data_IF_633123253184
#
_entry.id   IF_633123253184
#
_cell.length_a   1.000
_cell.length_b   1.000
_cell.length_c   1.000
_cell.angle_alpha   90.00
_cell.angle_beta   90.00
_cell.angle_gamma   90.00
#
_symmetry.space_group_name_H-M   'P 1'
#
loop_
_entity.id
_entity.type
_entity.pdbx_description
1 polymer ?
#
# COMPACT_ATOMS: atom_id res chain seq x y z
N UNK A 1 -13.11 19.68 -20.12
CA UNK A 1 -13.93 20.32 -19.86
C UNK A 1 -15.62 19.44 -20.30
N UNK A 2 -15.92 19.36 -19.19
CA UNK A 2 -17.02 18.18 -19.36
C UNK A 2 -18.37 18.42 -18.56
N UNK A 3 -19.64 19.24 -19.62
CA UNK A 3 -20.88 19.21 -18.98
C UNK A 3 -21.63 18.12 -18.47
N UNK A 4 -21.83 17.69 -16.90
CA UNK A 4 -22.78 16.57 -16.75
C UNK A 4 -24.52 17.89 -16.41
N UNK A 5 -25.23 16.93 -17.55
CA UNK A 5 -26.61 17.51 -17.30
C UNK A 5 -26.98 16.72 -16.39
N UNK A 6 -27.62 16.70 -15.40
CA UNK A 6 -28.29 16.33 -14.77
C UNK A 6 -30.14 16.54 -14.98
N UNK A 7 -30.38 15.16 -15.68
CA UNK A 7 -31.93 15.58 -15.84
C UNK A 7 -33.10 15.19 -14.77
N UNK A 8 -33.41 16.28 -14.64
CA UNK A 8 -34.35 15.98 -13.26
C UNK A 8 -35.38 14.83 -13.16
N UNK A 9 -35.03 14.20 -12.58
CA UNK A 9 -35.94 12.93 -12.39
C UNK A 9 -37.11 12.98 -11.36
N UNK A 10 -38.49 13.14 -12.15
CA UNK A 10 -39.47 13.09 -11.04
C UNK A 10 -39.27 11.82 -10.18
N UNK A 11 -38.68 12.12 -8.57
CA UNK A 11 -38.88 11.54 -7.85
C UNK A 11 -40.01 11.38 -6.64
N UNK A 12 -40.99 10.20 -7.19
CA UNK A 12 -42.28 9.83 -6.71
C UNK A 12 -42.21 10.34 -5.30
N UNK A 13 -41.44 10.21 -4.50
CA UNK A 13 -40.86 10.05 -3.18
C UNK A 13 -41.01 11.99 -2.30
N UNK A 14 -41.40 12.82 -3.35
CA UNK A 14 -41.44 14.32 -3.01
C UNK A 14 -42.48 14.97 -3.55
N UNK A 15 -43.17 14.44 -4.56
CA UNK A 15 -44.67 13.80 -4.25
C UNK A 15 -45.69 13.39 -3.26
N UNK A 16 -44.79 12.59 -2.84
CA UNK A 16 -45.51 11.89 -1.53
C UNK A 16 -45.05 12.74 -0.44
N UNK A 17 -44.26 13.22 -0.05
CA UNK A 17 -43.61 14.22 0.85
C UNK A 17 -44.58 15.44 1.26
N UNK A 18 -44.61 16.20 -0.16
CA UNK A 18 -46.26 17.42 -0.45
C UNK A 18 -46.98 16.86 -0.22
N UNK A 19 -48.06 16.06 -0.33
CA UNK A 19 -49.00 15.54 0.05
C UNK A 19 -49.26 15.45 1.94
N UNK A 20 -48.21 14.66 2.27
CA UNK A 20 -47.68 14.68 3.58
C UNK A 20 -47.89 16.03 4.62
N UNK A 21 -46.93 17.05 3.77
CA UNK A 21 -47.02 18.13 4.38
C UNK A 21 -47.91 18.77 4.54
N UNK A 22 -48.88 18.84 3.40
CA UNK A 22 -50.18 19.80 3.51
C UNK A 22 -51.02 19.27 4.38
N UNK A 23 -51.36 17.98 4.82
CA UNK A 23 -51.71 17.37 5.75
C UNK A 23 -51.87 17.74 6.86
N UNK A 24 -50.23 17.50 6.88
CA UNK A 24 -49.67 18.05 8.62
C UNK A 24 -50.11 19.60 8.91
N UNK A 25 -49.78 20.49 7.84
CA UNK A 25 -50.33 21.40 7.72
C UNK A 25 -51.27 22.00 8.11
N UNK A 26 -52.70 21.79 8.12
CA UNK A 26 -53.54 21.51 8.37
C UNK A 26 -54.31 21.21 9.50
N UNK A 27 -53.24 19.98 9.92
CA UNK A 27 -53.61 19.37 11.96
C UNK A 27 -52.73 20.47 12.87
N UNK A 28 -52.02 21.15 12.08
CA UNK A 28 -51.17 22.24 13.03
C UNK A 28 -51.78 23.55 12.99
N UNK A 29 -52.83 23.11 11.79
CA UNK A 29 -54.14 25.00 11.85
C UNK A 29 -54.73 24.55 12.96
N UNK A 30 -55.34 23.58 13.39
CA UNK A 30 -56.37 23.03 14.01
C UNK A 30 -56.22 23.19 15.50
N UNK A 31 -54.91 22.85 15.53
CA UNK A 31 -53.96 23.07 17.07
C UNK A 31 -53.93 24.38 18.06
N UNK A 32 -54.13 25.49 16.84
CA UNK A 32 -53.73 26.63 17.34
C UNK A 32 -55.33 27.01 18.40
N UNK A 33 -56.19 26.58 17.80
CA UNK A 33 -57.74 27.03 18.51
C UNK A 33 -58.42 25.65 19.52
N UNK A 34 -57.63 25.07 19.90
CA UNK A 34 -58.16 24.26 20.84
C UNK A 34 -58.25 24.82 22.19
N UNK A 35 -59.45 24.58 22.98
CA UNK A 35 -59.66 24.53 24.53
C UNK A 35 -59.21 23.51 25.36
N UNK A 36 -58.42 23.82 26.50
CA UNK A 36 -57.87 23.15 27.89
C UNK A 36 -58.50 21.65 28.15
N UNK A 37 -59.96 21.43 27.95
CA UNK A 37 -60.68 20.57 28.13
C UNK A 37 -60.26 19.11 26.70
N UNK A 38 -60.06 19.95 25.52
CA UNK A 38 -59.95 18.79 24.44
C UNK A 38 -57.90 18.37 24.61
N UNK A 39 -57.33 18.69 25.17
CA UNK A 39 -55.76 18.76 25.47
C UNK A 39 -55.54 17.64 26.97
N UNK A 40 -56.69 17.91 27.90
CA UNK A 40 -56.81 16.60 28.25
C UNK A 40 -57.51 15.42 28.51
N UNK A 41 -58.51 15.51 27.62
CA UNK A 41 -59.65 14.26 27.37
C UNK A 41 -59.50 14.43 25.50
N UNK A 42 -58.32 13.85 25.02
CA UNK A 42 -58.50 13.69 23.26
C UNK A 42 -59.36 12.87 22.48
N UNK A 43 -60.22 13.09 21.74
CA UNK A 43 -60.85 12.30 20.82
C UNK A 43 -60.00 11.15 20.14
N UNK A 44 -60.85 10.27 19.54
CA UNK A 44 -60.49 9.12 19.25
C UNK A 44 -59.47 9.07 17.83
N UNK A 45 -59.67 10.34 16.69
CA UNK A 45 -58.92 10.64 15.60
C UNK A 45 -57.91 11.69 15.86
N UNK A 46 -57.83 12.64 17.66
CA UNK A 46 -56.77 13.20 18.43
C UNK A 46 -55.79 12.43 18.61
N UNK A 47 -56.20 11.43 19.11
CA UNK A 47 -54.64 10.47 19.76
C UNK A 47 -54.61 9.85 18.29
N UNK A 48 -55.38 8.88 17.57
CA UNK A 48 -54.41 8.33 16.12
C UNK A 48 -54.10 9.44 15.34
N UNK A 49 -53.97 10.76 15.38
CA UNK A 49 -53.06 11.87 15.16
C UNK A 49 -51.92 12.09 15.62
N UNK A 50 -52.10 11.89 17.05
CA UNK A 50 -50.75 12.27 18.07
C UNK A 50 -49.95 10.22 18.01
N UNK A 51 -50.40 9.57 17.70
CA UNK A 51 -50.04 8.64 17.27
C UNK A 51 -48.90 8.12 16.24
N UNK A 52 -49.68 9.04 14.86
CA UNK A 52 -49.05 9.00 13.58
C UNK A 52 -47.73 10.42 14.00
N UNK A 53 -48.06 11.26 14.62
CA UNK A 53 -47.03 12.10 14.74
C UNK A 53 -45.64 11.16 15.58
N UNK A 54 -46.04 10.93 16.49
CA UNK A 54 -45.10 10.02 16.94
C UNK A 54 -44.32 8.92 16.39
N UNK A 55 -45.28 8.54 15.40
CA UNK A 55 -44.68 7.43 14.58
C UNK A 55 -43.79 8.05 13.62
N UNK A 56 -43.97 8.94 13.10
CA UNK A 56 -42.97 9.83 12.07
C UNK A 56 -41.66 9.99 12.59
N UNK A 57 -42.23 11.08 13.66
CA UNK A 57 -40.77 11.47 14.57
C UNK A 57 -40.23 10.48 14.98
N UNK A 58 -40.11 9.36 15.51
CA UNK A 58 -39.36 8.12 15.37
C UNK A 58 -38.96 7.09 14.22
N UNK A 59 -39.80 7.49 13.38
CA UNK A 59 -38.91 6.99 11.94
C UNK A 59 -37.89 7.99 11.14
N UNK A 60 -37.86 9.22 10.96
CA UNK A 60 -37.14 10.50 11.03
C UNK A 60 -35.90 10.12 12.04
N UNK A 61 -35.78 9.57 13.61
CA UNK A 61 -35.19 10.07 14.50
C UNK A 61 -34.34 8.54 13.84
N UNK A 62 -34.69 7.30 13.40
CA UNK A 62 -34.14 6.37 13.11
C UNK A 62 -33.53 6.24 11.59
N UNK A 63 -33.86 7.31 11.08
CA UNK A 63 -33.07 7.40 9.50
C UNK A 63 -32.36 8.27 9.93
N UNK A 64 -32.66 9.47 10.73
CA UNK A 64 -31.08 9.95 10.94
C UNK A 64 -29.71 9.53 11.69
N UNK A 65 -30.49 8.45 12.96
CA UNK A 65 -29.48 7.80 13.10
C UNK A 65 -28.92 6.68 12.17
N UNK A 66 -29.51 6.29 11.36
CA UNK A 66 -28.54 5.14 10.21
C UNK A 66 -27.98 6.01 9.18
N UNK A 67 -28.04 7.19 8.80
CA UNK A 67 -27.21 8.16 7.90
C UNK A 67 -26.30 8.93 8.54
N UNK A 68 -26.31 8.44 9.91
CA UNK A 68 -24.85 9.10 10.94
C UNK A 68 -24.52 7.50 10.69
N UNK A 69 -24.55 6.63 10.81
CA UNK A 69 -23.97 5.36 11.26
C UNK A 69 -22.91 5.30 9.88
N UNK A 70 -24.12 5.65 9.07
CA UNK A 70 -23.18 5.20 7.23
C UNK A 70 -22.13 6.49 6.61
N UNK A 71 -22.53 7.89 7.24
CA UNK A 71 -21.56 8.35 7.46
C UNK A 71 -19.72 8.11 8.22
N UNK A 72 -20.36 7.69 9.56
CA UNK A 72 -18.94 7.74 10.29
C UNK A 72 -18.30 6.31 9.82
N UNK A 73 -19.23 5.34 9.21
CA UNK A 73 -18.44 4.04 8.50
C UNK A 73 -17.90 5.05 7.03
N UNK A 74 -18.01 5.81 6.87
CA UNK A 74 -17.59 6.42 5.09
C UNK A 74 -16.39 6.76 5.43
N UNK A 75 -16.19 7.46 6.63
CA UNK A 75 -15.26 8.60 7.16
C UNK A 75 -14.09 7.58 7.87
N UNK A 76 -14.69 6.60 8.69
CA UNK A 76 -13.31 5.10 8.86
C UNK A 76 -12.61 4.45 7.74
N UNK A 77 -13.46 4.14 7.09
CA UNK A 77 -13.00 3.65 5.65
C UNK A 77 -12.49 4.30 4.75
N UNK A 78 -12.76 5.69 4.45
CA UNK A 78 -11.49 6.80 4.09
C UNK A 78 -10.01 6.99 4.63
N UNK A 79 -10.62 7.01 6.29
CA UNK A 79 -9.17 6.88 7.19
C UNK A 79 -8.46 5.84 6.67
N UNK A 80 -8.83 4.72 6.72
CA UNK A 80 -8.26 3.21 6.90
C UNK A 80 -7.18 3.38 5.09
N UNK A 81 -8.28 3.65 4.01
CA UNK A 81 -7.56 3.97 3.02
C UNK A 81 -6.80 4.66 2.89
N UNK A 82 -6.84 5.54 3.14
CA UNK A 82 -5.59 6.90 3.22
C UNK A 82 -4.53 6.68 4.21
N UNK A 83 -4.47 5.98 5.16
CA UNK A 83 -3.23 5.25 5.95
C UNK A 83 -2.62 4.29 5.01
N UNK A 84 -3.41 3.48 4.60
CA UNK A 84 -3.20 2.14 3.86
C UNK A 84 -2.29 2.76 2.44
N UNK A 85 -2.61 4.03 2.12
CA UNK A 85 -2.69 4.64 0.74
C UNK A 85 -1.02 5.28 1.01
N UNK A 86 -1.01 6.07 2.51
CA UNK A 86 0.23 6.77 2.75
C UNK A 86 1.59 4.96 3.28
N UNK A 87 1.04 4.49 3.69
CA UNK A 87 1.87 3.24 4.13
C UNK A 87 2.52 2.60 2.46
N UNK A 88 1.83 2.71 1.53
CA UNK A 88 2.03 2.30 0.19
C UNK A 88 3.24 3.09 -0.49
N UNK A 89 2.27 4.47 -0.70
CA UNK A 89 3.07 5.46 -1.02
C UNK A 89 4.47 5.52 -0.38
N UNK A 90 4.93 5.13 1.47
CA UNK A 90 6.06 5.25 1.72
C UNK A 90 7.21 4.58 1.53
N UNK A 91 6.33 3.08 1.50
CA UNK A 91 6.79 1.98 1.84
C UNK A 91 8.08 1.51 0.11
N UNK A 92 7.16 1.84 -1.06
CA UNK A 92 7.48 1.47 -2.44
C UNK A 92 8.66 2.51 -2.41
N UNK A 93 9.07 3.65 -2.46
CA UNK A 93 10.57 4.48 -2.56
C UNK A 93 11.45 4.00 -1.39
N UNK A 94 11.27 4.16 -0.80
CA UNK A 94 12.32 3.03 0.21
C UNK A 94 12.62 1.49 -0.37
N UNK A 95 12.03 0.90 -0.78
CA UNK A 95 12.45 -0.56 -1.51
C UNK A 95 12.82 0.04 -3.09
N UNK A 96 12.62 0.54 -3.81
CA UNK A 96 13.43 1.13 -4.88
C UNK A 96 14.13 1.90 -4.67
N UNK A 97 14.67 2.57 -3.75
CA UNK A 97 16.13 3.02 -3.52
C UNK A 97 16.75 2.06 -2.74
N UNK A 98 16.38 1.13 -2.05
CA UNK A 98 17.29 0.35 -1.66
C UNK A 98 17.85 -0.72 -2.72
N UNK A 99 16.63 -1.22 -3.78
CA UNK A 99 17.02 -2.11 -4.95
C UNK A 99 18.20 -1.22 -5.59
N UNK A 100 17.76 -0.27 -5.66
CA UNK A 100 19.06 0.28 -7.19
C UNK A 100 20.41 0.86 -6.19
N UNK A 101 20.08 1.20 -4.78
CA UNK A 101 21.58 1.22 -4.46
C UNK A 101 22.47 -0.33 -4.14
N UNK A 102 21.64 -1.60 -3.78
CA UNK A 102 22.40 -2.51 -3.84
C UNK A 102 22.56 -2.71 -5.53
N UNK A 103 22.02 -2.84 -6.93
CA UNK A 103 22.17 -2.94 -8.05
C UNK A 103 23.64 -2.44 -8.46
N UNK A 104 23.94 -1.16 -8.06
CA UNK A 104 24.70 -0.31 -8.12
C UNK A 104 26.15 -0.78 -7.30
N UNK A 105 25.95 -1.58 -6.06
CA UNK A 105 26.61 -1.81 -5.51
C UNK A 105 27.99 -3.22 -5.79
N UNK A 106 26.74 -3.88 -6.28
CA UNK A 106 26.45 -5.32 -7.49
C UNK A 106 27.34 -4.94 -8.52
N UNK A 107 27.23 -3.82 -9.22
CA UNK A 107 27.98 -3.43 -10.49
C UNK A 107 29.24 -2.92 -10.16
N UNK A 108 29.45 -1.93 -9.09
CA UNK A 108 31.32 -1.55 -8.70
C UNK A 108 31.63 -2.62 -8.09
N UNK A 109 30.91 -4.02 -7.54
CA UNK A 109 32.06 -4.95 -7.51
C UNK A 109 32.49 -6.02 -8.17
N UNK A 110 31.40 -6.17 -9.40
CA UNK A 110 31.51 -7.04 -10.55
C UNK A 110 32.70 -6.31 -11.60
N UNK A 111 32.58 -5.05 -11.69
CA UNK A 111 33.59 -4.02 -12.16
C UNK A 111 34.70 -4.07 -11.39
N UNK A 112 34.93 -4.18 -10.32
CA UNK A 112 36.52 -4.70 -9.17
C UNK A 112 36.46 -6.14 -9.57
N UNK A 113 35.81 -6.78 -9.75
CA UNK A 113 35.98 -8.56 -9.59
C UNK A 113 36.64 -8.44 -10.74
N UNK A 114 36.38 -7.55 -11.58
CA UNK A 114 36.98 -7.85 -13.09
C UNK A 114 38.38 -7.60 -13.52
N UNK A 115 38.66 -6.22 -12.68
CA UNK A 115 39.83 -5.42 -12.93
C UNK A 115 40.94 -6.28 -12.12
N UNK A 116 40.63 -7.03 -11.11
CA UNK A 116 41.18 -7.89 -10.42
C UNK A 116 41.54 -9.25 -11.06
N UNK A 117 40.68 -9.89 -11.77
CA UNK A 117 41.04 -10.73 -12.43
C UNK A 117 42.03 -10.42 -13.82
N UNK A 118 41.59 -9.55 -14.49
CA UNK A 118 43.03 -9.16 -15.35
C UNK A 118 44.04 -8.86 -14.74
N UNK A 119 44.74 -8.40 -13.80
CA UNK A 119 45.48 -7.72 -13.24
C UNK A 119 46.16 -9.08 -12.66
N UNK A 120 45.38 -10.10 -11.94
CA UNK A 120 45.87 -11.63 -11.92
C UNK A 120 46.32 -12.32 -12.96
N UNK A 121 45.81 -12.29 -13.98
CA UNK A 121 46.12 -13.09 -15.28
C UNK A 121 47.24 -12.18 -16.03
N UNK A 122 47.25 -10.99 -16.07
CA UNK A 122 49.03 -10.15 -16.08
C UNK A 122 50.04 -10.82 -15.49
N UNK A 123 49.68 -10.69 -14.49
CA UNK A 123 50.74 -11.52 -13.11
C UNK A 123 51.55 -13.02 -13.46
N UNK A 124 50.11 -13.45 -14.01
CA UNK A 124 50.31 -15.05 -14.18
C UNK A 124 51.08 -14.97 -15.21
N UNK A 125 50.64 -14.51 -16.23
CA UNK A 125 51.24 -14.46 -17.55
C UNK A 125 53.08 -14.27 -17.81
N UNK A 126 53.07 -12.85 -16.66
CA UNK A 126 54.37 -12.31 -16.52
C UNK A 126 55.08 -13.16 -15.83
N UNK A 127 54.64 -14.21 -14.67
CA UNK A 127 55.24 -15.51 -13.80
C UNK A 127 55.73 -17.03 -14.53
N UNK A 128 54.67 -17.00 -16.02
CA UNK A 128 54.72 -18.07 -16.43
C UNK A 128 56.09 -18.01 -17.56
N UNK A 129 56.13 -16.75 -18.26
CA UNK A 129 57.13 -16.41 -18.76
C UNK A 129 58.98 -16.11 -17.97
N UNK A 130 58.24 -15.51 -17.11
CA UNK A 130 59.94 -15.53 -15.70
C UNK A 130 60.27 -17.33 -15.74
N UNK A 131 59.31 -18.25 -15.52
CA UNK A 131 59.60 -19.66 -15.34
C UNK A 131 59.92 -20.34 -16.09
N UNK A 132 59.72 -20.09 -17.59
CA UNK A 132 60.04 -20.53 -19.12
C UNK A 132 61.65 -20.35 -19.23
N UNK A 133 62.29 -19.05 -18.49
CA UNK A 133 63.82 -18.48 -18.64
C UNK A 133 64.25 -19.24 -17.33
N UNK A 134 64.13 -19.84 -16.44
CA UNK A 134 64.58 -21.15 -15.41
C UNK A 134 65.25 -21.54 -16.00
N UNK A 135 66.76 -21.88 -16.15
CA UNK A 135 68.06 -22.97 -17.17
C UNK A 135 67.93 -24.35 -16.38
N UNK A 136 67.37 -24.52 -14.78
CA UNK A 136 67.49 -25.34 -14.14
C UNK A 136 66.14 -26.30 -14.68
N UNK A 137 65.89 -27.41 -15.01
CA UNK A 137 64.77 -27.77 -15.55
C UNK A 137 63.71 -28.33 -14.28
N UNK A 138 64.60 -28.52 -13.04
CA UNK A 138 63.80 -29.01 -11.65
C UNK A 138 63.24 -27.96 -10.79
N UNK A 139 63.94 -26.73 -11.09
CA UNK A 139 62.83 -25.55 -10.59
C UNK A 139 62.22 -24.72 -11.76
N UNK A 140 62.14 -25.00 -12.77
CA UNK A 140 61.40 -24.71 -13.54
C UNK A 140 60.05 -25.40 -13.28
N UNK A 141 59.95 -26.80 -13.36
CA UNK A 141 58.74 -27.94 -13.01
C UNK A 141 58.20 -27.07 -11.49
N UNK A 142 59.30 -27.12 -10.50
CA UNK A 142 58.47 -26.88 -9.32
C UNK A 142 57.73 -25.72 -9.18
N UNK A 143 58.13 -24.65 -10.17
CA UNK A 143 57.61 -23.10 -10.45
C UNK A 143 56.58 -22.96 -11.49
N UNK A 144 56.20 -24.16 -12.07
CA UNK A 144 54.78 -24.47 -13.35
C UNK A 144 54.21 -25.28 -12.23
N UNK A 145 54.15 -25.91 -11.11
CA UNK A 145 53.39 -26.69 -9.80
C UNK A 145 52.88 -25.85 -9.18
N UNK A 146 53.87 -24.53 -8.67
CA UNK A 146 53.54 -23.61 -7.72
C UNK A 146 52.53 -22.76 -8.57
N UNK A 147 52.68 -22.42 -9.55
CA UNK A 147 51.58 -21.45 -10.53
C UNK A 147 49.83 -21.98 -10.51
N UNK A 148 50.21 -23.76 -11.11
CA UNK A 148 49.19 -24.51 -11.45
C UNK A 148 48.04 -24.27 -10.37
N UNK A 149 48.52 -24.58 -8.76
CA UNK A 149 47.86 -24.66 -7.47
C UNK A 149 47.84 -22.77 -7.21
N UNK A 150 48.61 -21.86 -7.49
CA UNK A 150 48.07 -20.62 -7.43
C UNK A 150 46.63 -20.32 -8.12
N UNK A 151 47.05 -21.27 -9.67
CA UNK A 151 45.37 -20.43 -10.23
C UNK A 151 44.17 -21.26 -9.40
N UNK A 152 44.31 -22.52 -9.05
CA UNK A 152 43.40 -23.21 -8.11
C UNK A 152 42.99 -22.78 -6.83
N UNK A 153 43.83 -22.04 -6.43
CA UNK A 153 43.52 -21.12 -5.01
C UNK A 153 42.88 -20.39 -4.87
N UNK A 154 43.06 -19.92 -6.19
CA UNK A 154 42.20 -18.47 -7.02
C UNK A 154 40.74 -18.25 -6.84
N UNK A 155 40.52 -19.36 -8.23
CA UNK A 155 39.22 -19.53 -8.60
C UNK A 155 38.59 -19.86 -7.68
N UNK A 156 39.07 -20.87 -6.51
CA UNK A 156 37.97 -20.94 -5.14
C UNK A 156 38.11 -20.12 -4.33
N UNK A 157 39.32 -19.05 -4.13
CA UNK A 157 38.25 -17.76 -3.23
C UNK A 157 37.95 -16.93 -4.28
N UNK A 158 37.18 -16.69 -5.65
CA UNK A 158 36.35 -16.31 -6.60
C UNK A 158 34.69 -17.13 -6.16
N UNK A 159 34.96 -18.25 -5.96
CA UNK A 159 33.96 -19.32 -5.84
C UNK A 159 33.04 -18.69 -3.97
N UNK A 160 34.16 -18.80 -3.54
CA UNK A 160 33.65 -18.40 -2.24
C UNK A 160 33.29 -17.04 -2.30
N UNK A 161 34.29 -16.13 -2.46
CA UNK A 161 33.35 -14.51 -2.58
C UNK A 161 32.02 -14.62 -2.98
N UNK A 162 31.87 -15.26 -4.70
CA UNK A 162 30.33 -15.03 -5.03
C UNK A 162 29.52 -15.83 -4.24
N UNK A 163 29.80 -16.76 -3.63
CA UNK A 163 28.67 -17.42 -2.44
C UNK A 163 28.18 -16.36 -1.34
N UNK A 164 29.55 -15.92 -0.58
CA UNK A 164 29.09 -14.78 0.30
C UNK A 164 28.19 -13.79 -0.33
N UNK A 165 28.71 -13.20 -0.94
CA UNK A 165 27.76 -12.19 -1.58
C UNK A 165 26.07 -12.67 -1.92
N UNK A 166 25.90 -13.99 -2.54
CA UNK A 166 24.62 -14.39 -3.10
C UNK A 166 23.58 -14.18 -1.66
N UNK A 167 24.79 -14.95 -0.57
CA UNK A 167 24.09 -15.09 1.09
C UNK A 167 23.79 -13.51 1.29
N UNK A 168 24.70 -12.57 1.48
CA UNK A 168 24.40 -11.24 1.95
C UNK A 168 22.92 -10.62 0.64
N UNK A 169 23.16 -11.05 -0.84
CA UNK A 169 21.90 -10.17 -0.95
C UNK A 169 20.51 -11.38 -0.81
N UNK A 170 20.73 -12.66 -0.18
CA UNK A 170 19.42 -12.89 0.14
C UNK A 170 18.84 -12.83 1.31
N UNK A 171 19.62 -12.76 2.28
CA UNK A 171 19.40 -11.84 3.92
C UNK A 171 18.73 -10.93 3.69
N UNK A 172 19.12 -10.32 2.29
CA UNK A 172 18.63 -8.64 2.63
C UNK A 172 16.89 -9.00 2.20
N UNK A 173 16.77 -10.23 1.44
CA UNK A 173 15.40 -10.00 0.87
C UNK A 173 14.23 -10.56 2.10
N UNK A 174 15.18 -11.53 2.83
CA UNK A 174 13.97 -12.08 4.15
C UNK A 174 13.45 -10.81 5.65
N UNK A 175 14.17 -9.72 5.36
CA UNK A 175 13.32 -9.36 6.50
C UNK A 175 12.75 -8.24 5.76
N UNK A 176 12.49 -8.52 4.73
CA UNK A 176 11.24 -6.82 3.67
C UNK A 176 10.17 -8.03 3.44
N UNK A 177 9.65 -8.91 3.82
CA UNK A 177 8.07 -10.12 3.72
C UNK A 177 7.59 -9.81 4.84
#
# INVERSE_FOLDING_TARGET
MIHYQIKANNDPIRDKMAEIDDHVASCVYVKKNQSFLKKLFPDKDQREAAEHELRLSHTEFNFRERALEIARNAQLRAIEEMYNDYLVRGKIPIRRERSEFILEQKKMLENRLMQLVNEFENSLVAEYERAENISIPSLKNRKFDMLEKTIENYYELIDKLRDHFREILDQGVEYSS
#
